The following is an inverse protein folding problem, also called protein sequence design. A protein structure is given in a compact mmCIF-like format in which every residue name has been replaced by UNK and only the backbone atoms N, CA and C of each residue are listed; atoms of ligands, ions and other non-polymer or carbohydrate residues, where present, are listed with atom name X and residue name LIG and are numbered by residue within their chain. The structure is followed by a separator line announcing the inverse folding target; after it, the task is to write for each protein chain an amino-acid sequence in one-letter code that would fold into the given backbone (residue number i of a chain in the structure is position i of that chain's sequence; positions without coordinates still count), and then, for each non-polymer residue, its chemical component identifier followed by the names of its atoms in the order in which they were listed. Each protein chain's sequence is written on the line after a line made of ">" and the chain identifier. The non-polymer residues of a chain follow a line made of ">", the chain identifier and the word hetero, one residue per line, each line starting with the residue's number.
data_IF_680683000536
#
_entry.id   IF_680683000536
#
_cell.length_a   1.000
_cell.length_b   1.000
_cell.length_c   1.000
_cell.angle_alpha   90.00
_cell.angle_beta   90.00
_cell.angle_gamma   90.00
#
_symmetry.space_group_name_H-M   'P 1'
#
loop_
_entity.id
_entity.type
_entity.pdbx_description
1 polymer ?
#
# COMPACT_ATOMS: atom_id res chain seq x y z
N UNK A 1 15.12 44.93 -26.88
CA UNK A 1 14.33 43.81 -26.28
C UNK A 1 14.28 42.75 -26.46
N UNK A 2 14.57 41.65 -25.47
CA UNK A 2 14.15 40.73 -26.08
C UNK A 2 12.71 40.44 -25.67
N UNK A 3 12.31 39.53 -26.43
CA UNK A 3 10.42 38.78 -26.51
C UNK A 3 10.88 37.97 -25.86
N UNK A 4 10.04 37.98 -24.46
CA UNK A 4 9.80 36.82 -23.71
C UNK A 4 9.05 35.95 -24.16
N UNK A 5 9.51 34.02 -24.35
CA UNK A 5 8.84 33.25 -24.38
C UNK A 5 8.76 32.05 -22.27
N UNK A 6 7.42 32.29 -22.40
CA UNK A 6 6.90 31.68 -21.60
C UNK A 6 7.60 30.04 -21.22
N UNK A 7 7.34 29.55 -20.19
CA UNK A 7 8.30 28.29 -19.99
C UNK A 7 7.35 27.30 -20.54
N UNK A 8 8.22 25.86 -21.17
CA UNK A 8 7.31 25.02 -21.58
C UNK A 8 5.69 24.20 -20.34
N UNK A 9 5.07 23.71 -20.90
CA UNK A 9 4.19 23.00 -20.33
C UNK A 9 4.72 21.95 -18.84
N UNK A 10 4.86 21.76 -17.84
CA UNK A 10 5.44 20.64 -16.94
C UNK A 10 5.49 19.40 -17.47
N UNK A 11 6.71 18.73 -16.81
CA UNK A 11 6.75 17.44 -17.30
C UNK A 11 4.93 16.62 -16.22
N UNK A 12 4.47 15.43 -16.57
CA UNK A 12 3.63 14.70 -15.88
C UNK A 12 4.39 15.18 -14.15
N UNK A 13 3.71 15.34 -13.27
CA UNK A 13 3.99 15.45 -11.68
C UNK A 13 4.46 14.19 -11.62
N UNK A 14 5.94 14.03 -10.47
CA UNK A 14 5.73 12.85 -9.82
C UNK A 14 5.33 13.19 -8.52
N UNK A 15 5.17 11.61 -7.78
CA UNK A 15 4.86 11.58 -6.33
C UNK A 15 3.79 10.39 -6.30
N UNK A 16 3.41 9.71 -5.11
CA UNK A 16 3.04 8.98 -4.63
C UNK A 16 1.25 8.47 -5.84
N UNK A 17 0.50 7.17 -6.02
CA UNK A 17 0.07 7.63 -7.06
C UNK A 17 -1.63 7.16 -6.02
N UNK A 18 -1.46 6.71 -4.45
CA UNK A 18 -2.72 6.92 -3.63
C UNK A 18 -1.93 7.32 -2.38
N UNK A 19 -3.04 7.83 -1.55
CA UNK A 19 -2.65 7.42 -0.13
C UNK A 19 -3.76 7.72 0.95
N UNK A 20 -3.77 8.34 2.09
CA UNK A 20 -5.53 8.09 3.06
C UNK A 20 -5.32 9.82 3.35
N UNK A 21 -6.71 9.84 3.88
CA UNK A 21 -7.16 11.73 4.27
C UNK A 21 -6.32 11.90 5.08
N UNK A 22 -6.62 12.89 5.58
CA UNK A 22 -5.71 13.98 6.81
C UNK A 22 -4.35 13.60 7.05
N UNK A 23 -3.78 13.09 5.81
CA UNK A 23 -1.80 12.62 5.94
C UNK A 23 -1.02 13.56 4.43
N UNK A 24 -0.08 14.09 4.90
CA UNK A 24 0.60 14.86 4.29
C UNK A 24 1.09 13.87 2.70
N UNK A 25 1.55 14.41 1.63
CA UNK A 25 1.70 13.90 0.52
C UNK A 25 3.00 14.99 -0.21
N UNK A 26 4.01 14.86 -1.00
CA UNK A 26 5.09 15.24 -1.68
C UNK A 26 4.74 14.63 -2.69
N UNK A 27 4.39 15.86 -3.51
CA UNK A 27 4.59 16.10 -5.42
C UNK A 27 5.59 16.69 -6.17
N UNK A 28 5.87 16.46 -7.10
CA UNK A 28 7.38 17.25 -7.50
C UNK A 28 7.18 17.37 -9.35
N UNK A 29 7.56 18.62 -9.72
CA UNK A 29 7.74 18.96 -10.85
C UNK A 29 9.07 19.64 -11.12
N UNK A 30 8.66 19.31 -13.13
CA UNK A 30 9.80 19.79 -13.54
C UNK A 30 9.20 19.98 -15.09
N UNK A 31 10.29 21.48 -15.17
CA UNK A 31 10.12 22.21 -16.37
C UNK A 31 11.10 22.79 -17.36
N UNK A 32 11.03 23.42 -18.57
CA UNK A 32 12.09 23.94 -19.03
C UNK A 32 11.71 25.30 -19.75
N UNK A 33 12.43 26.12 -19.03
CA UNK A 33 12.16 27.73 -19.97
C UNK A 33 13.20 28.10 -21.53
N UNK A 34 11.88 28.38 -22.87
CA UNK A 34 12.76 28.66 -23.77
C UNK A 34 14.26 29.45 -23.85
N UNK A 35 13.88 30.49 -22.68
CA UNK A 35 14.55 31.92 -22.93
C UNK A 35 15.66 31.32 -21.81
N UNK A 36 15.58 30.30 -21.05
CA UNK A 36 16.50 29.32 -19.94
C UNK A 36 16.68 30.65 -18.40
N UNK A 37 15.27 31.44 -18.61
CA UNK A 37 14.92 32.03 -17.85
C UNK A 37 14.68 31.14 -15.84
N UNK A 38 15.21 31.32 -14.72
CA UNK A 38 14.70 30.67 -14.04
C UNK A 38 12.81 30.49 -13.49
N UNK A 39 12.62 29.70 -13.12
CA UNK A 39 11.13 29.24 -13.47
C UNK A 39 10.95 28.84 -11.98
N UNK A 40 9.85 29.38 -11.66
CA UNK A 40 9.00 28.61 -10.05
C UNK A 40 7.43 27.83 -10.59
N UNK A 41 6.92 26.53 -9.78
CA UNK A 41 5.81 26.16 -10.53
C UNK A 41 4.90 26.44 -8.94
N UNK A 42 3.42 26.08 -9.16
CA UNK A 42 2.74 25.60 -8.58
C UNK A 42 1.63 24.54 -9.06
N UNK A 43 1.15 24.25 -8.19
CA UNK A 43 0.75 22.91 -7.95
C UNK A 43 -0.99 22.76 -7.54
N UNK A 44 -2.24 22.22 -8.50
CA UNK A 44 -3.38 22.23 -8.83
C UNK A 44 -3.97 20.73 -7.72
N UNK A 45 -4.34 20.86 -6.27
CA UNK A 45 -4.36 19.47 -5.85
C UNK A 45 -5.62 18.43 -7.03
N UNK A 46 -6.44 19.34 -7.28
CA UNK A 46 -7.82 18.47 -7.98
C UNK A 46 -8.95 19.00 -6.93
N UNK A 47 -8.97 18.76 -6.02
CA UNK A 47 -10.13 19.22 -4.67
C UNK A 47 -10.41 20.84 -4.54
N UNK A 48 -10.34 21.40 -5.10
CA UNK A 48 -10.19 22.88 -5.10
C UNK A 48 -9.11 23.79 -4.68
N UNK A 49 -8.48 23.52 -3.71
CA UNK A 49 -7.12 23.86 -3.86
C UNK A 49 -6.10 24.09 -5.01
N UNK A 50 -5.18 25.38 -4.39
CA UNK A 50 -3.70 24.92 -5.17
C UNK A 50 -3.06 25.81 -4.54
N UNK A 51 -1.68 25.32 -4.50
CA UNK A 51 -0.60 25.73 -3.60
C UNK A 51 -0.01 27.01 -4.29
N UNK A 52 0.29 27.81 -3.17
CA UNK A 52 1.45 29.40 -3.62
C UNK A 52 2.47 28.63 -4.42
N UNK A 53 2.79 29.73 -5.31
CA UNK A 53 4.16 29.48 -6.07
C UNK A 53 5.68 29.47 -5.55
N UNK A 54 5.86 27.89 -5.41
CA UNK A 54 7.20 27.69 -5.22
C UNK A 54 8.51 28.93 -5.55
N UNK A 55 9.34 28.02 -5.23
CA UNK A 55 11.07 29.33 -5.28
C UNK A 55 11.05 29.26 -6.53
N UNK A 56 11.99 30.29 -7.32
CA UNK A 56 12.72 29.98 -8.29
C UNK A 56 13.64 29.09 -8.23
N UNK A 57 13.71 28.08 -9.54
CA UNK A 57 14.65 27.20 -9.45
C UNK A 57 15.58 27.60 -11.36
N UNK A 58 16.59 26.63 -11.49
CA UNK A 58 16.97 26.99 -12.59
C UNK A 58 16.05 26.48 -13.93
N UNK A 59 15.85 26.28 -15.10
CA UNK A 59 15.63 26.04 -16.06
C UNK A 59 15.93 24.53 -16.25
N UNK A 60 14.71 23.85 -15.92
CA UNK A 60 15.45 22.44 -15.64
C UNK A 60 15.48 21.55 -14.63
N UNK A 61 15.39 22.33 -13.39
CA UNK A 61 15.21 22.10 -12.18
C UNK A 61 14.00 21.81 -11.78
N UNK A 62 13.72 20.89 -10.34
CA UNK A 62 12.88 20.39 -9.93
C UNK A 62 12.75 21.12 -8.65
N UNK A 63 11.02 21.17 -8.08
CA UNK A 63 10.32 21.70 -7.16
C UNK A 63 9.70 20.76 -6.85
N UNK A 64 9.57 21.00 -5.35
CA UNK A 64 8.32 20.16 -4.87
C UNK A 64 7.27 21.06 -3.95
N UNK A 65 6.15 20.44 -3.88
CA UNK A 65 5.28 20.76 -3.01
C UNK A 65 4.31 19.83 -1.83
N UNK A 66 3.91 20.04 -0.99
CA UNK A 66 2.98 19.28 -0.20
C UNK A 66 1.19 19.30 0.08
N UNK A 67 0.90 18.41 0.26
CA UNK A 67 -0.72 18.58 0.31
C UNK A 67 -1.00 17.74 1.37
N UNK A 68 -2.41 18.01 1.94
CA UNK A 68 -3.25 16.40 2.93
C UNK A 68 -4.31 17.21 2.61
N UNK A 69 -4.89 15.94 2.04
CA UNK A 69 -6.37 15.91 1.05
C UNK A 69 -7.32 15.62 2.53
N UNK A 70 -8.09 16.16 2.57
CA UNK A 70 -9.55 15.88 3.62
C UNK A 70 -10.28 14.90 3.39
N UNK A 71 -10.76 14.81 2.74
CA UNK A 71 -11.69 13.73 1.73
C UNK A 71 -11.48 12.68 1.09
N UNK A 72 -12.07 11.14 1.19
CA UNK A 72 -11.87 10.49 -0.10
C UNK A 72 -12.01 10.09 -1.18
N UNK A 73 -11.46 10.33 -1.85
CA UNK A 73 -11.83 10.13 -3.80
C UNK A 73 -10.54 9.90 -4.41
N UNK A 74 -10.65 10.40 -5.89
CA UNK A 74 -9.89 10.66 -6.76
C UNK A 74 -9.47 12.19 -7.29
N UNK A 75 -8.23 11.99 -7.25
CA UNK A 75 -8.04 13.87 -7.17
C UNK A 75 -7.03 14.00 -8.50
N UNK A 76 -6.93 14.86 -9.49
CA UNK A 76 -6.05 14.99 -10.25
C UNK A 76 -5.11 16.25 -10.52
N UNK A 77 -3.91 15.90 -10.08
CA UNK A 77 -2.50 16.68 -9.91
C UNK A 77 -2.21 17.32 -10.35
N UNK A 78 -1.92 18.67 -11.14
CA UNK A 78 -1.51 19.54 -12.18
C UNK A 78 -0.50 20.40 -11.52
N UNK A 79 0.42 20.51 -12.46
CA UNK A 79 1.80 21.44 -12.35
C UNK A 79 1.40 23.03 -13.23
N UNK A 80 1.66 24.06 -13.11
CA UNK A 80 1.74 24.82 -14.16
C UNK A 80 3.41 25.56 -13.33
N UNK A 81 4.07 26.10 -14.74
CA UNK A 81 5.27 27.11 -14.49
C UNK A 81 5.05 28.21 -14.52
N UNK A 82 5.62 29.68 -14.03
CA UNK A 82 6.10 30.89 -14.42
C UNK A 82 7.66 31.08 -14.51
N UNK A 83 7.82 31.85 -15.59
CA UNK A 83 9.27 32.41 -15.08
C UNK A 83 9.25 33.94 -14.50
N UNK A 84 11.10 34.20 -14.16
CA UNK A 84 10.68 35.52 -13.48
C UNK A 84 10.49 36.56 -14.38
N UNK A 85 9.66 36.55 -15.34
CA UNK A 85 9.48 38.01 -15.80
C UNK A 85 8.01 37.63 -15.79
N UNK A 86 6.92 36.50 -15.36
CA UNK A 86 5.59 36.37 -15.21
C UNK A 86 4.68 35.94 -16.23
N UNK A 87 5.61 35.13 -17.27
CA UNK A 87 4.94 34.04 -18.00
C UNK A 87 4.75 33.40 -17.61
N UNK A 88 3.37 32.86 -17.76
CA UNK A 88 3.10 31.42 -17.09
C UNK A 88 2.84 30.15 -18.47
N UNK A 89 2.97 29.20 -18.20
CA UNK A 89 2.71 27.93 -18.66
C UNK A 89 1.27 27.41 -18.76
N UNK A 90 1.08 26.78 -19.93
CA UNK A 90 -0.19 25.98 -19.45
C UNK A 90 0.36 24.90 -18.53
N UNK A 91 -1.21 24.30 -17.31
CA UNK A 91 -0.88 23.62 -16.79
C UNK A 91 -0.47 21.92 -17.41
N UNK A 92 -0.25 21.13 -17.30
CA UNK A 92 0.73 19.51 -17.53
C UNK A 92 -1.04 18.81 -17.37
N UNK A 93 -0.50 17.28 -17.57
CA UNK A 93 -0.90 16.21 -17.56
C UNK A 93 -1.36 16.28 -16.33
N UNK A 94 -2.37 15.23 -15.97
CA UNK A 94 -3.04 15.42 -14.47
C UNK A 94 -2.00 13.65 -13.89
N UNK A 95 -1.47 14.00 -12.99
CA UNK A 95 -1.49 12.85 -12.31
C UNK A 95 -2.69 12.18 -10.87
N UNK A 96 -3.44 11.17 -11.62
CA UNK A 96 -4.09 10.69 -10.85
C UNK A 96 -3.70 9.96 -9.51
N UNK A 97 -4.22 10.54 -8.22
CA UNK A 97 -3.83 10.75 -6.98
C UNK A 97 -5.58 9.55 -6.53
N UNK A 98 -5.14 8.38 -5.85
CA UNK A 98 -6.55 8.15 -5.28
C UNK A 98 -6.53 8.15 -3.79
N UNK A 99 -7.43 9.43 -2.95
CA UNK A 99 -7.53 8.99 -1.61
C UNK A 99 -8.01 8.02 -1.16
N UNK A 100 -8.02 7.28 0.07
CA UNK A 100 -9.19 6.51 0.79
C UNK A 100 -9.16 7.13 1.96
N UNK A 101 -10.78 6.81 2.82
CA UNK A 101 -11.06 7.74 3.89
C UNK A 101 -10.25 7.30 5.29
N UNK A 102 -10.35 5.51 4.95
CA UNK A 102 -9.15 4.74 5.80
C UNK A 102 -8.10 4.22 5.90
N UNK A 103 -7.25 4.86 6.75
CA UNK A 103 -5.71 3.98 6.94
C UNK A 103 -5.97 3.06 7.51
N UNK A 104 -6.52 1.86 7.21
CA UNK A 104 -6.00 0.87 8.58
C UNK A 104 -5.23 0.40 8.69
N UNK A 105 -5.01 0.20 10.30
CA UNK A 105 -3.88 0.22 10.94
C UNK A 105 -2.62 -0.79 10.67
N UNK A 106 -3.14 -1.88 9.70
CA UNK A 106 -2.44 -2.83 9.16
C UNK A 106 -3.28 -3.51 7.73
N UNK A 107 -2.38 -3.54 6.63
CA UNK A 107 -2.93 -4.25 5.66
C UNK A 107 -1.75 -5.05 5.34
N UNK A 108 -2.33 -6.87 4.56
CA UNK A 108 -0.98 -7.70 4.58
C UNK A 108 -1.36 -8.08 3.50
N UNK A 109 -0.48 -8.41 1.72
CA UNK A 109 -0.73 -8.85 1.00
C UNK A 109 -0.09 -9.36 0.77
N UNK A 110 -0.37 -10.79 0.11
CA UNK A 110 0.04 -12.13 -0.25
C UNK A 110 -0.06 -12.07 -1.71
N UNK A 111 1.11 -12.39 -2.40
CA UNK A 111 1.45 -12.83 -4.25
C UNK A 111 2.55 -14.27 -4.13
N UNK A 112 2.06 -15.08 -4.82
CA UNK A 112 2.32 -15.92 -5.39
C UNK A 112 2.83 -16.08 -7.04
N UNK A 113 3.78 -17.12 -7.62
CA UNK A 113 3.59 -17.56 -8.76
C UNK A 113 2.09 -18.58 -9.27
N UNK A 114 2.43 -18.94 -10.53
CA UNK A 114 1.34 -19.81 -10.60
C UNK A 114 1.70 -21.48 -9.66
N UNK A 115 2.53 -21.85 -9.25
CA UNK A 115 2.55 -23.18 -8.93
C UNK A 115 3.08 -23.12 -7.74
N UNK A 116 2.58 -23.48 -6.22
CA UNK A 116 1.28 -24.52 -6.41
C UNK A 116 0.17 -23.48 -6.61
N UNK A 117 -1.32 -24.30 -7.18
CA UNK A 117 -2.07 -23.40 -7.89
C UNK A 117 -2.92 -22.75 -6.84
N UNK A 118 -2.95 -22.99 -5.21
CA UNK A 118 -3.65 -22.63 -4.38
C UNK A 118 -3.14 -22.41 -2.97
N UNK A 119 -2.55 -21.50 -2.67
CA UNK A 119 -1.87 -20.82 -1.40
C UNK A 119 -2.87 -19.97 -0.94
N UNK A 120 -3.31 -20.18 1.07
CA UNK A 120 -4.53 -19.60 1.45
C UNK A 120 -3.18 -18.37 2.39
N UNK A 121 -4.37 -17.31 2.53
CA UNK A 121 -3.57 -16.15 3.73
C UNK A 121 -4.49 -16.49 5.08
N UNK A 122 -3.93 -17.05 5.61
CA UNK A 122 -3.98 -17.32 7.46
C UNK A 122 -4.17 -16.03 8.51
N UNK A 123 -4.76 -15.58 9.34
CA UNK A 123 -4.49 -14.90 10.16
C UNK A 123 -5.36 -15.53 11.79
N UNK A 124 -4.48 -15.24 12.62
CA UNK A 124 -5.29 -15.50 14.28
C UNK A 124 -4.94 -14.30 15.00
N UNK A 125 -6.03 -13.99 15.41
CA UNK A 125 -6.26 -12.69 16.24
C UNK A 125 -5.63 -13.06 17.75
N UNK A 126 -5.27 -11.47 18.32
CA UNK A 126 -5.35 -11.79 19.93
C UNK A 126 -7.18 -11.94 20.42
N UNK A 127 -7.07 -11.98 21.52
CA UNK A 127 -8.23 -11.77 22.48
C UNK A 127 -9.06 -10.58 22.31
N UNK A 128 -9.96 -10.53 21.39
CA UNK A 128 -11.01 -9.49 21.01
C UNK A 128 -11.93 -9.54 21.74
N UNK A 129 -12.87 -8.56 22.44
CA UNK A 129 -13.93 -8.73 22.95
C UNK A 129 -14.03 -10.11 24.20
N UNK A 130 -12.77 -10.68 24.47
CA UNK A 130 -12.87 -12.15 25.26
C UNK A 130 -12.95 -13.44 24.24
N UNK A 131 -12.88 -13.29 22.66
CA UNK A 131 -12.91 -14.55 22.06
C UNK A 131 -11.60 -14.22 21.19
N UNK A 132 -10.92 -14.86 20.72
CA UNK A 132 -9.72 -15.31 19.74
C UNK A 132 -10.41 -15.59 18.53
N UNK A 133 -10.20 -15.15 17.20
CA UNK A 133 -10.50 -15.00 15.98
C UNK A 133 -9.34 -16.25 14.77
N UNK A 134 -9.59 -16.89 14.10
CA UNK A 134 -8.78 -17.44 12.77
C UNK A 134 -9.67 -17.31 11.84
N UNK A 135 -9.15 -16.08 11.00
CA UNK A 135 -9.49 -15.51 9.90
C UNK A 135 -8.91 -15.93 8.70
N UNK A 136 -9.71 -16.51 7.51
CA UNK A 136 -9.00 -16.79 6.38
C UNK A 136 -10.10 -17.22 5.24
N UNK A 137 -9.90 -17.95 4.68
CA UNK A 137 -11.01 -18.18 3.07
C UNK A 137 -12.40 -18.95 3.35
N UNK A 138 -12.52 -19.56 4.66
CA UNK A 138 -13.79 -20.27 5.44
C UNK A 138 -14.60 -19.12 6.39
N UNK A 139 -13.56 -18.24 7.04
CA UNK A 139 -14.21 -17.54 7.78
C UNK A 139 -13.56 -16.07 7.68
N UNK A 140 -14.15 -15.53 6.59
CA UNK A 140 -12.96 -13.91 5.94
C UNK A 140 -13.25 -12.81 7.26
N UNK A 141 -14.00 -12.51 8.12
CA UNK A 141 -13.55 -12.01 9.35
C UNK A 141 -14.67 -10.38 8.51
N UNK A 142 -14.43 -9.80 9.63
CA UNK A 142 -15.08 -8.28 9.66
C UNK A 142 -14.80 -6.91 10.07
N UNK A 143 -14.50 -5.82 9.55
CA UNK A 143 -13.81 -4.39 9.24
C UNK A 143 -14.23 -4.03 10.54
N UNK A 144 -16.03 -3.49 10.80
CA UNK A 144 -16.43 -2.95 11.93
C UNK A 144 -16.87 -3.51 13.20
N UNK A 145 -16.82 -5.15 13.61
CA UNK A 145 -17.66 -5.51 14.59
C UNK A 145 -16.17 -6.67 14.57
N UNK A 146 -16.10 -7.41 15.73
CA UNK A 146 -15.07 -8.75 16.33
C UNK A 146 -15.14 -9.50 14.88
N UNK A 147 -14.33 -9.76 13.98
CA UNK A 147 -12.74 -9.80 14.66
C UNK A 147 -11.65 -8.27 14.42
N UNK A 148 -12.50 -7.42 14.02
CA UNK A 148 -11.66 -6.07 13.37
C UNK A 148 -10.69 -6.37 12.48
N UNK A 149 -10.73 -7.41 11.54
CA UNK A 149 -9.72 -8.33 10.57
C UNK A 149 -10.65 -8.77 10.06
N UNK A 150 -10.31 -8.95 8.49
CA UNK A 150 -10.68 -9.43 7.01
C UNK A 150 -9.94 -9.87 6.27
N UNK A 151 -9.65 -10.67 5.97
CA UNK A 151 -9.69 -11.36 4.50
C UNK A 151 -10.52 -10.59 3.57
N UNK A 152 -9.83 -9.84 2.36
CA UNK A 152 -10.17 -9.16 1.16
C UNK A 152 -11.30 -10.66 0.42
N UNK A 153 -12.23 -10.40 -0.27
CA UNK A 153 -13.25 -11.27 -0.95
C UNK A 153 -13.15 -10.65 -2.69
N UNK A 154 -12.60 -9.75 -2.91
CA UNK A 154 -12.38 -9.07 -4.31
C UNK A 154 -11.51 -10.17 -5.58
N UNK A 155 -10.59 -10.23 -5.16
CA UNK A 155 -9.77 -11.82 -5.54
C UNK A 155 -9.99 -13.16 -4.86
N UNK A 156 -11.20 -13.55 -5.04
CA UNK A 156 -11.01 -14.83 -4.60
C UNK A 156 -10.98 -16.23 -6.23
N UNK A 157 -11.06 -15.41 -7.18
CA UNK A 157 -10.76 -16.80 -8.56
C UNK A 157 -9.32 -16.49 -9.42
N UNK A 158 -8.32 -17.20 -8.73
CA UNK A 158 -7.47 -17.34 -9.46
C UNK A 158 -6.27 -16.32 -9.25
N UNK A 159 -4.33 -16.97 -9.18
CA UNK A 159 -3.42 -16.76 -9.11
C UNK A 159 -3.37 -15.09 -8.22
N UNK A 160 -4.00 -14.98 -7.22
CA UNK A 160 -3.68 -13.74 -6.30
C UNK A 160 -3.47 -11.99 -6.92
N UNK A 161 -3.62 -10.83 -5.74
CA UNK A 161 -2.84 -11.18 -4.36
C UNK A 161 -3.99 -11.38 -3.58
N UNK A 162 -3.63 -12.18 -2.08
CA UNK A 162 -4.99 -12.12 -1.00
C UNK A 162 -4.55 -11.27 -0.25
N UNK A 163 -5.65 -10.40 0.25
CA UNK A 163 -5.39 -8.65 1.54
C UNK A 163 -5.78 -9.29 2.66
N UNK A 164 -5.14 -9.68 3.52
CA UNK A 164 -5.50 -8.97 4.65
C UNK A 164 -5.69 -7.94 5.69
N UNK A 165 -6.61 -7.62 5.96
CA UNK A 165 -6.88 -6.24 6.63
C UNK A 165 -7.09 -6.08 8.68
N UNK A 166 -6.37 -5.38 8.92
CA UNK A 166 -6.72 -5.14 10.37
C UNK A 166 -7.10 -3.87 10.74
N UNK A 167 -8.67 -3.42 10.85
CA UNK A 167 -9.04 -2.80 10.87
C UNK A 167 -8.87 -1.92 12.06
N UNK A 168 -8.69 -2.15 13.22
CA UNK A 168 -8.33 -1.98 14.76
C UNK A 168 -7.91 -2.98 15.40
N UNK A 169 -6.48 -2.17 16.19
CA UNK A 169 -5.35 -2.73 16.96
C UNK A 169 -5.58 -3.18 18.60
N UNK A 170 -5.46 -4.34 18.53
CA UNK A 170 -5.55 -5.12 19.81
C UNK A 170 -4.38 -5.43 20.43
N UNK A 171 -4.36 -5.23 21.83
CA UNK A 171 -2.78 -5.69 22.43
C UNK A 171 -3.29 -7.72 22.58
N UNK A 172 -1.77 -7.58 22.21
CA UNK A 172 -1.11 -9.26 21.84
C UNK A 172 -0.71 -9.40 20.74
N UNK A 173 -0.95 -10.57 20.57
CA UNK A 173 -0.02 -11.05 18.74
C UNK A 173 -1.36 -11.61 18.05
N UNK A 174 -1.29 -10.48 16.73
CA UNK A 174 -1.44 -11.50 15.54
C UNK A 174 -0.83 -12.22 14.88
N UNK A 175 -0.57 -13.29 14.47
CA UNK A 175 -0.24 -14.56 14.05
C UNK A 175 -0.51 -15.10 12.88
N UNK A 176 0.42 -14.55 11.86
CA UNK A 176 -0.06 -14.79 10.29
C UNK A 176 0.84 -15.97 9.56
N UNK A 177 0.02 -16.75 8.88
CA UNK A 177 0.86 -17.91 8.39
C UNK A 177 -0.05 -17.65 6.79
N UNK A 178 1.05 -18.79 6.12
CA UNK A 178 0.08 -18.96 4.47
C UNK A 178 0.67 -20.61 4.53
N UNK A 179 -0.68 -21.16 4.04
CA UNK A 179 -1.12 -22.74 3.63
C UNK A 179 -1.02 -23.19 2.93
N UNK A 180 -0.85 -24.40 1.56
CA UNK A 180 -0.57 -24.62 0.88
C UNK A 180 -1.92 -25.96 0.72
N UNK A 181 -2.70 -25.25 0.40
CA UNK A 181 -4.50 -25.82 -0.04
C UNK A 181 -4.02 -26.92 -1.21
N UNK A 182 -3.88 -26.45 -2.36
CA UNK A 182 -3.84 -26.96 -3.56
C UNK A 182 -2.99 -26.58 -4.45
N UNK A 183 -2.79 -28.05 -5.68
CA UNK A 183 -1.98 -27.88 -6.80
C UNK A 183 -0.72 -28.44 -6.45
N UNK A 184 0.17 -28.80 -7.73
CA UNK A 184 1.16 -29.43 -7.45
C UNK A 184 2.34 -28.10 -7.10
N UNK A 185 3.27 -29.56 -6.94
CA UNK A 185 4.52 -28.45 -6.27
C UNK A 185 4.09 -27.96 -4.50
N UNK A 186 5.21 -27.09 -4.01
CA UNK A 186 5.16 -27.06 -2.87
C UNK A 186 5.53 -25.12 -2.18
N UNK A 187 4.82 -25.24 -1.05
CA UNK A 187 4.89 -23.92 -0.39
C UNK A 187 6.47 -22.92 -1.14
N UNK A 188 7.21 -24.12 -0.37
CA UNK A 188 8.68 -23.41 -0.73
C UNK A 188 9.39 -22.94 -2.25
N UNK A 189 8.52 -23.76 -3.23
CA UNK A 189 8.71 -23.36 -4.42
C UNK A 189 7.55 -22.05 -5.19
N UNK A 190 6.73 -21.72 -4.22
CA UNK A 190 5.92 -20.81 -4.91
C UNK A 190 5.87 -19.50 -4.86
N UNK A 191 7.34 -18.67 -5.05
CA UNK A 191 7.82 -17.63 -5.06
C UNK A 191 6.78 -16.59 -4.25
N UNK A 192 6.00 -17.14 -2.87
CA UNK A 192 5.51 -16.32 -2.37
C UNK A 192 6.56 -15.23 -1.31
N UNK A 193 5.46 -14.11 -1.92
CA UNK A 193 5.92 -12.88 -0.91
C UNK A 193 4.62 -12.44 -0.01
N UNK A 194 5.65 -11.98 0.98
CA UNK A 194 4.39 -11.17 1.85
C UNK A 194 4.76 -10.01 2.05
N UNK A 195 3.45 -9.03 1.95
CA UNK A 195 4.15 -7.37 2.19
C UNK A 195 3.15 -6.79 3.35
N UNK A 196 3.78 -6.07 4.27
CA UNK A 196 3.02 -5.94 5.76
C UNK A 196 3.28 -4.42 5.32
N UNK A 197 1.90 -3.59 5.14
CA UNK A 197 1.97 -2.31 5.52
C UNK A 197 1.58 -1.84 6.69
N UNK A 198 1.56 -0.82 6.96
CA UNK A 198 1.04 -0.13 8.87
C UNK A 198 0.53 1.59 8.08
N UNK A 199 -0.48 1.44 8.15
CA UNK A 199 -1.12 2.43 8.20
C UNK A 199 -0.78 3.24 6.05
N UNK A 200 -0.52 1.87 5.35
CA UNK A 200 -0.48 2.11 3.70
C UNK A 200 1.17 2.20 3.75
N UNK A 201 1.88 2.68 4.40
CA UNK A 201 3.20 2.14 4.29
C UNK A 201 3.86 1.03 4.20
N UNK A 202 4.78 0.65 3.36
CA UNK A 202 5.25 -0.72 3.11
C UNK A 202 6.72 -0.47 4.30
N UNK A 203 6.14 -1.58 5.16
CA UNK A 203 7.19 -1.68 6.65
C UNK A 203 8.31 -3.29 6.52
N UNK A 204 7.46 -4.17 6.06
CA UNK A 204 8.27 -5.62 5.65
C UNK A 204 7.88 -5.97 4.18
N UNK A 205 8.73 -6.39 4.00
CA UNK A 205 8.47 -8.01 2.90
C UNK A 205 9.34 -8.92 3.01
N UNK A 206 8.48 -10.09 3.40
CA UNK A 206 9.17 -11.16 3.43
C UNK A 206 9.25 -12.08 2.46
N UNK A 207 10.09 -13.07 1.84
CA UNK A 207 10.06 -14.17 0.76
C UNK A 207 9.48 -15.46 1.43
N UNK A 208 8.84 -16.45 0.55
CA UNK A 208 9.01 -17.64 1.20
C UNK A 208 10.18 -18.57 1.38
N UNK A 209 10.54 -18.87 2.48
CA UNK A 209 12.12 -19.67 2.48
C UNK A 209 12.10 -21.13 1.62
N UNK A 210 13.46 -20.80 1.23
CA UNK A 210 13.59 -22.23 -0.10
C UNK A 210 14.38 -23.36 0.95
N UNK A 211 13.37 -23.91 2.10
CA UNK A 211 13.54 -25.05 2.35
C UNK A 211 12.98 -26.31 1.85
N UNK A 212 13.10 -27.52 2.63
CA UNK A 212 12.38 -28.71 2.46
C UNK A 212 11.15 -28.23 2.80
N UNK A 213 9.66 -28.69 1.85
CA UNK A 213 8.48 -28.52 2.44
C UNK A 213 7.51 -29.55 1.66
N UNK A 214 6.87 -30.60 2.30
CA UNK A 214 5.62 -31.43 1.64
C UNK A 214 4.54 -30.64 1.37
N UNK A 215 3.45 -31.68 1.44
CA UNK A 215 1.85 -31.55 0.58
C UNK A 215 1.51 -30.56 1.42
N UNK A 216 0.51 -29.76 1.13
CA UNK A 216 -0.22 -29.25 2.44
C UNK A 216 0.48 -28.91 3.88
N UNK A 217 1.73 -28.30 4.14
CA UNK A 217 2.93 -27.47 4.75
C UNK A 217 2.04 -26.27 4.75
N UNK A 218 3.10 -25.65 6.07
CA UNK A 218 2.40 -24.24 6.29
C UNK A 218 3.91 -23.32 6.32
N UNK A 219 3.93 -22.34 5.84
CA UNK A 219 5.05 -21.35 6.38
C UNK A 219 4.21 -20.30 6.91
N UNK A 220 5.07 -20.51 8.22
CA UNK A 220 5.05 -19.76 8.94
C UNK A 220 5.54 -18.05 9.18
N UNK A 221 5.01 -17.25 8.95
CA UNK A 221 5.45 -15.93 8.41
C UNK A 221 5.88 -14.90 9.83
N UNK A 222 5.06 -14.68 10.14
CA UNK A 222 5.23 -13.67 11.50
C UNK A 222 3.96 -13.13 12.29
N UNK A 223 4.55 -12.41 13.65
CA UNK A 223 3.80 -12.24 14.28
C UNK A 223 3.96 -10.88 14.93
N UNK A 224 2.65 -10.45 14.68
CA UNK A 224 2.61 -8.52 15.16
C UNK A 224 1.66 -8.42 16.39
N UNK A 225 2.83 -7.25 16.99
CA UNK A 225 1.50 -6.29 17.72
C UNK A 225 1.23 -5.25 17.47
N UNK A 226 -0.25 -5.07 16.76
CA UNK A 226 -0.43 -4.20 16.09
C UNK A 226 -0.69 -2.85 17.01
N UNK A 227 -0.35 -2.93 18.40
CA UNK A 227 -0.37 -1.55 19.25
C UNK A 227 0.80 -0.89 18.76
N UNK A 228 1.72 -1.79 19.01
CA UNK A 228 3.60 -1.29 19.32
C UNK A 228 3.74 -1.54 17.94
N UNK A 229 3.24 -2.01 16.79
CA UNK A 229 4.20 -2.13 15.72
C UNK A 229 5.36 -2.73 15.35
N UNK A 230 5.33 -3.82 16.87
CA UNK A 230 6.63 -4.81 16.67
C UNK A 230 6.29 -5.97 15.76
N UNK A 231 6.97 -6.57 15.09
CA UNK A 231 6.89 -7.18 13.84
C UNK A 231 8.42 -8.60 14.13
N UNK A 232 7.54 -9.62 14.68
CA UNK A 232 8.56 -10.80 15.08
C UNK A 232 8.55 -11.68 14.09
N UNK A 233 9.28 -11.50 13.40
CA UNK A 233 9.73 -12.66 12.05
C UNK A 233 9.93 -14.12 12.34
N UNK A 234 9.13 -14.90 11.82
CA UNK A 234 9.51 -16.54 11.92
C UNK A 234 9.77 -16.59 10.52
N UNK A 235 9.36 -16.43 9.84
CA UNK A 235 9.93 -17.43 8.36
C UNK A 235 10.54 -18.65 8.67
N UNK A 236 9.23 -19.34 8.50
CA UNK A 236 9.73 -21.31 8.75
C UNK A 236 8.69 -21.70 8.40
N UNK A 237 9.25 -22.71 7.23
CA UNK A 237 8.05 -23.88 6.65
C UNK A 237 8.27 -25.34 7.85
N UNK A 238 6.50 -25.41 7.97
CA UNK A 238 6.38 -25.97 9.17
C UNK A 238 5.30 -27.01 8.64
N UNK A 239 5.32 -28.93 8.96
CA UNK A 239 4.26 -29.44 8.23
C UNK A 239 2.53 -29.07 9.19
N UNK A 240 2.67 -28.09 10.39
CA UNK A 240 1.67 -27.93 11.49
C UNK A 240 1.25 -26.66 11.22
N UNK A 241 -0.45 -25.90 11.65
CA UNK A 241 -0.45 -25.04 11.29
C UNK A 241 0.56 -24.16 12.87
N UNK A 242 0.27 -22.94 12.86
CA UNK A 242 1.61 -22.17 14.15
C UNK A 242 0.20 -22.03 15.42
N UNK A 243 -0.98 -22.59 15.24
CA UNK A 243 -2.08 -22.27 16.06
C UNK A 243 -3.16 -23.38 15.57
N UNK A 244 -3.62 -24.48 16.70
CA UNK A 244 -4.46 -25.16 16.43
C UNK A 244 -5.62 -24.45 16.03
N UNK A 245 -6.45 -25.23 15.10
CA UNK A 245 -7.92 -25.16 14.43
C UNK A 245 -8.72 -24.94 15.47
N UNK A 246 -9.66 -24.19 15.46
CA UNK A 246 -10.03 -24.17 16.65
C UNK A 246 -11.62 -24.56 15.65
N UNK A 247 -12.03 -25.24 17.42
CA UNK A 247 -13.01 -26.76 17.74
C UNK A 247 -14.11 -26.79 16.42
N UNK A 248 -14.69 -25.57 15.94
CA UNK A 248 -14.83 -25.40 14.96
C UNK A 248 -15.57 -25.53 13.44
N UNK A 249 -13.94 -26.00 12.76
CA UNK A 249 -13.43 -26.05 12.18
C UNK A 249 -13.33 -27.68 11.42
N UNK A 250 -13.82 -28.51 11.85
CA UNK A 250 -14.26 -29.70 11.04
C UNK A 250 -15.73 -30.01 10.74
N UNK A 251 -15.99 -29.47 9.60
CA UNK A 251 -16.88 -30.14 8.89
C UNK A 251 -17.10 -29.43 7.35
#
# INVERSE_FOLDING_TARGET
>A
MRINQVPQTPALPTGPGSGVKNRQYWFYATATDPDNDMIQFRFSWGDGDTSDWGGFVASGGTDSAAHTFTTGGVFEIMVQARDKLGGESFWSEPLVFVVTDTAYPYTIALTWNEHPRDIDAHIWTPAIEGDSWHVYFGRQGFLHVAPYCSLDVDDVSSFGPEHITIAQAFPGEYIYAVHHWAGDSTISTSGAVVRIYNYGNLVRTLNVPNTPAGDNWWWHVFKLNAVTGEITVLNVIDPDPPLPWTMDERK
#
